data_IF_350664259012
#
_entry.id   IF_350664259012
#
_cell.length_a   1.000
_cell.length_b   1.000
_cell.length_c   1.000
_cell.angle_alpha   90.00
_cell.angle_beta   90.00
_cell.angle_gamma   90.00
#
_symmetry.space_group_name_H-M   'P 1'
#
loop_
_entity.id
_entity.type
_entity.pdbx_description
1 polymer ?
#
# COMPACT_ATOMS: atom_id res chain seq x y z
N UNK A 1 3.10 19.04 11.11
CA UNK A 1 1.55 19.45 10.09
C UNK A 1 1.72 18.95 9.00
N UNK A 2 2.90 18.62 8.34
CA UNK A 2 3.31 17.85 6.91
C UNK A 2 2.46 15.97 6.97
N UNK A 3 2.46 16.15 8.04
CA UNK A 3 1.82 14.54 8.36
C UNK A 3 0.21 15.14 7.92
N UNK A 4 -0.37 16.22 8.39
CA UNK A 4 -1.98 16.14 7.95
C UNK A 4 -2.29 16.49 7.07
N UNK A 5 -1.59 16.96 6.10
CA UNK A 5 -1.45 17.54 4.42
C UNK A 5 -1.12 16.32 3.29
N UNK A 6 -0.34 15.32 4.12
CA UNK A 6 -0.01 14.23 3.46
C UNK A 6 -1.26 12.98 3.69
N UNK A 7 -2.06 13.20 4.77
CA UNK A 7 -3.20 12.39 5.14
C UNK A 7 -4.39 12.79 4.47
N UNK A 8 -4.59 14.38 4.90
CA UNK A 8 -5.22 14.73 3.62
C UNK A 8 -5.41 14.37 2.08
N UNK A 9 -3.83 13.97 1.53
CA UNK A 9 -3.90 13.68 0.56
C UNK A 9 -4.27 12.47 -0.08
N UNK A 10 -4.70 11.40 0.53
CA UNK A 10 -4.82 9.90 0.65
C UNK A 10 -4.94 9.20 1.42
N UNK A 11 -4.48 9.74 2.98
CA UNK A 11 -4.43 8.76 3.70
C UNK A 11 -5.19 7.53 4.38
N UNK A 12 -6.77 7.88 4.00
CA UNK A 12 -7.10 6.18 4.27
C UNK A 12 -6.81 5.56 3.18
N UNK A 13 -6.16 5.58 1.96
CA UNK A 13 -5.66 4.77 0.86
C UNK A 13 -4.41 4.33 1.50
N UNK A 14 -3.83 5.01 2.65
CA UNK A 14 -1.93 4.77 2.62
C UNK A 14 -2.12 4.47 3.81
N UNK A 15 -2.66 4.91 4.67
CA UNK A 15 -2.67 4.25 6.60
C UNK A 15 -2.69 3.09 6.64
N UNK A 16 -1.47 2.69 7.69
CA UNK A 16 -1.49 1.28 8.00
C UNK A 16 -1.62 1.62 9.63
N UNK A 17 -2.27 0.73 10.21
CA UNK A 17 -2.18 1.18 11.51
C UNK A 17 -1.26 -0.48 11.91
N UNK A 18 -0.72 -0.20 13.27
CA UNK A 18 0.40 -1.48 14.22
C UNK A 18 0.42 -1.00 15.49
N UNK A 19 0.30 -2.54 16.07
CA UNK A 19 0.21 -2.34 17.60
C UNK A 19 1.54 -3.10 17.51
N UNK A 20 2.12 -2.81 18.74
CA UNK A 20 3.50 -3.47 18.83
C UNK A 20 3.66 -3.70 20.80
N UNK A 21 3.95 -5.23 21.25
CA UNK A 21 4.28 -5.37 22.63
C UNK A 21 4.87 -4.51 23.01
N UNK A 22 5.37 -4.36 24.53
CA UNK A 22 5.92 -3.34 25.15
C UNK A 22 7.28 -3.84 25.30
N UNK A 23 7.61 -5.40 24.75
CA UNK A 23 9.10 -5.92 24.91
C UNK A 23 9.30 -5.59 23.49
N UNK A 24 8.69 -5.48 22.61
CA UNK A 24 8.54 -5.46 20.62
C UNK A 24 8.91 -6.34 20.01
N UNK A 25 8.41 -7.90 20.83
CA UNK A 25 8.37 -9.12 20.51
C UNK A 25 7.33 -9.50 18.77
N UNK A 26 6.14 -8.95 19.35
CA UNK A 26 5.28 -9.38 18.94
C UNK A 26 4.34 -7.67 18.30
N UNK A 27 3.97 -7.83 16.89
CA UNK A 27 3.52 -6.92 16.38
C UNK A 27 2.13 -7.29 15.49
N UNK A 28 1.31 -6.48 15.51
CA UNK A 28 -0.01 -6.72 14.59
C UNK A 28 -0.13 -5.30 13.69
N UNK A 29 -0.63 -6.03 12.34
CA UNK A 29 -0.56 -4.71 11.60
C UNK A 29 -1.84 -5.12 10.90
N UNK A 30 -2.44 -3.87 10.00
CA UNK A 30 -3.68 -4.00 8.96
C UNK A 30 -3.90 -2.22 8.36
N UNK A 31 -4.61 -2.76 7.57
CA UNK A 31 -5.12 -1.61 6.95
C UNK A 31 -5.91 -0.99 7.60
N UNK A 32 -5.97 0.35 7.76
CA UNK A 32 -6.55 1.60 9.12
C UNK A 32 -7.65 1.43 8.05
N UNK A 33 -8.41 1.05 7.08
CA UNK A 33 -10.00 1.32 6.45
C UNK A 33 -10.53 -0.29 6.60
N UNK A 34 -12.01 0.43 6.46
CA UNK A 34 -12.70 -0.50 5.84
C UNK A 34 -12.63 -1.46 5.35
N UNK A 35 -13.42 -2.80 5.36
CA UNK A 35 -13.48 -3.40 4.38
C UNK A 35 -14.24 -3.59 2.84
N UNK A 36 -15.00 -2.32 2.40
CA UNK A 36 -14.33 -1.89 1.41
C UNK A 36 -15.91 -2.91 0.66
N UNK A 37 -16.71 -3.14 1.19
CA UNK A 37 -17.70 -4.06 0.75
C UNK A 37 -18.02 -3.49 -0.70
N UNK A 38 -18.41 -2.25 -1.36
CA UNK A 38 -19.21 -1.65 -2.14
C UNK A 38 -18.09 -2.46 -3.37
N UNK A 39 -16.80 -2.33 -3.39
CA UNK A 39 -16.27 -2.67 -4.71
C UNK A 39 -16.00 -4.58 -4.38
N UNK A 40 -16.36 -5.40 -3.39
CA UNK A 40 -16.13 -6.75 -3.62
C UNK A 40 -17.62 -6.64 -3.92
N UNK A 41 -18.40 -6.53 -3.64
CA UNK A 41 -19.97 -6.60 -4.43
C UNK A 41 -19.61 -6.35 -5.94
N UNK A 42 -19.40 -5.24 -6.26
CA UNK A 42 -19.05 -4.96 -7.34
C UNK A 42 -17.69 -6.22 -8.71
N UNK A 43 -16.67 -6.65 -7.92
CA UNK A 43 -16.33 -7.73 -8.07
C UNK A 43 -17.13 -9.10 -8.35
N UNK A 44 -17.85 -9.64 -7.73
CA UNK A 44 -18.71 -10.54 -7.27
C UNK A 44 -19.57 -10.45 -8.56
N UNK A 45 -20.09 -9.67 -9.24
CA UNK A 45 -21.30 -9.20 -9.83
C UNK A 45 -20.01 -9.20 -11.37
N UNK A 46 -18.79 -8.77 -11.89
CA UNK A 46 -17.93 -9.28 -12.63
C UNK A 46 -17.73 -8.07 -13.35
N UNK A 47 -17.76 -6.95 -12.16
CA UNK A 47 -17.39 -5.60 -12.98
C UNK A 47 -15.81 -5.39 -12.52
N UNK A 48 -15.38 -4.41 -13.39
CA UNK A 48 -13.78 -3.69 -12.98
C UNK A 48 -13.57 -2.94 -11.74
N UNK A 49 -12.82 -3.02 -10.82
CA UNK A 49 -12.68 -2.19 -9.46
C UNK A 49 -11.40 -1.68 -9.58
N UNK A 50 -11.57 -0.39 -9.14
CA UNK A 50 -10.68 0.31 -8.92
C UNK A 50 -10.18 0.66 -6.89
N UNK A 51 -9.81 -0.30 -6.11
CA UNK A 51 -9.19 -0.17 -5.29
C UNK A 51 -8.10 -0.23 -4.59
N UNK A 52 -7.35 0.95 -3.81
CA UNK A 52 -5.99 1.19 -3.19
C UNK A 52 -5.77 -0.07 -2.45
N UNK A 53 -4.46 -0.80 -2.86
CA UNK A 53 -4.70 -1.74 -1.85
C UNK A 53 -3.06 -1.68 -1.55
N UNK A 54 -2.45 -0.45 -1.22
CA UNK A 54 -1.47 0.45 -0.46
C UNK A 54 -1.22 -0.20 1.26
N UNK A 55 -2.45 0.35 1.63
CA UNK A 55 -2.35 -0.23 2.94
C UNK A 55 -2.07 -1.59 3.18
N UNK A 56 -2.86 -2.23 3.08
CA UNK A 56 -2.56 -3.71 2.52
C UNK A 56 -1.17 -3.97 2.57
N UNK A 57 -0.44 -3.74 1.77
CA UNK A 57 0.64 -3.92 1.37
C UNK A 57 1.58 -3.83 2.38
N UNK A 58 1.20 -2.17 2.83
CA UNK A 58 2.33 -1.64 4.18
C UNK A 58 2.31 -2.53 4.98
N UNK A 59 0.50 -2.78 5.72
CA UNK A 59 0.67 -3.83 6.72
C UNK A 59 1.63 -5.23 6.33
N UNK A 60 1.73 -5.63 5.15
CA UNK A 60 2.67 -6.95 5.11
C UNK A 60 4.63 -6.27 5.38
N UNK A 61 4.68 -5.35 4.83
CA UNK A 61 5.87 -4.88 4.56
C UNK A 61 6.15 -4.18 6.22
N UNK A 62 5.13 -3.81 6.86
CA UNK A 62 6.04 -3.29 8.24
C UNK A 62 5.67 -4.71 9.20
N UNK A 63 4.98 -5.83 8.57
CA UNK A 63 5.03 -6.79 9.60
C UNK A 63 6.48 -8.00 9.17
N UNK A 64 6.77 -7.91 7.64
CA UNK A 64 8.13 -8.54 7.27
C UNK A 64 9.32 -7.63 7.42
N UNK A 65 9.65 -6.27 7.92
CA UNK A 65 10.02 -5.20 8.62
C UNK A 65 10.46 -5.84 9.78
N UNK A 66 9.59 -5.82 10.34
CA UNK A 66 9.74 -6.31 12.24
C UNK A 66 9.97 -8.19 12.21
N UNK A 67 9.85 -8.92 11.41
CA UNK A 67 10.15 -10.00 11.25
C UNK A 67 12.13 -10.13 11.39
N UNK A 68 12.23 -9.51 10.29
CA UNK A 68 13.35 -9.24 9.46
C UNK A 68 14.49 -8.62 10.94
N UNK A 69 13.47 -7.67 11.45
CA UNK A 69 14.32 -7.25 12.73
C UNK A 69 15.05 -8.02 13.76
N UNK A 70 13.65 -9.05 14.08
CA UNK A 70 13.61 -9.74 15.25
C UNK A 70 14.76 -10.82 14.93
N UNK A 71 14.79 -11.35 13.77
CA UNK A 71 15.76 -12.23 12.94
C UNK A 71 17.48 -11.83 13.13
N UNK A 72 17.81 -10.94 12.73
CA UNK A 72 18.92 -9.96 12.51
C UNK A 72 19.12 -10.26 10.68
N UNK A 73 17.93 -10.20 9.95
CA UNK A 73 17.62 -10.72 8.36
C UNK A 73 17.47 -9.05 7.88
N UNK A 74 18.76 -8.42 7.57
CA UNK A 74 18.81 -7.38 6.99
C UNK A 74 17.79 -7.54 5.05
N UNK A 75 18.16 -8.57 4.64
CA UNK A 75 17.91 -8.47 3.20
C UNK A 75 16.20 -8.33 3.66
N UNK A 76 15.67 -9.52 4.43
CA UNK A 76 13.94 -9.14 4.38
C UNK A 76 13.52 -7.57 4.66
N UNK A 77 13.93 -7.22 5.61
CA UNK A 77 14.31 -5.50 5.63
C UNK A 77 14.39 -4.99 4.40
N UNK A 78 15.59 -5.04 3.81
CA UNK A 78 15.51 -3.93 3.04
C UNK A 78 14.17 -4.82 2.02
N UNK A 79 13.86 -5.65 1.48
CA UNK A 79 12.90 -6.00 0.79
C UNK A 79 11.74 -6.05 1.15
N UNK A 80 11.29 -5.38 2.53
CA UNK A 80 10.15 -4.92 3.06
C UNK A 80 10.40 -3.13 2.45
N UNK A 81 11.06 -2.49 3.01
CA UNK A 81 11.24 -1.28 2.17
C UNK A 81 11.61 -1.00 0.97
N UNK A 82 11.94 -2.01 -0.11
CA UNK A 82 11.81 -1.54 -1.41
C UNK A 82 11.06 -1.92 -1.74
N UNK A 83 9.57 -2.77 -1.40
CA UNK A 83 8.21 -2.53 -1.85
C UNK A 83 7.43 -1.61 -1.65
N UNK A 84 7.68 -1.04 -0.59
CA UNK A 84 7.23 0.38 0.20
C UNK A 84 7.40 1.18 -0.90
N UNK A 85 8.84 1.80 -0.90
CA UNK A 85 9.47 2.54 -2.02
C UNK A 85 8.96 2.44 -3.16
N UNK A 86 8.56 1.17 -3.84
CA UNK A 86 8.10 1.12 -5.18
C UNK A 86 6.59 1.28 -5.29
N UNK A 87 5.61 1.30 -4.12
CA UNK A 87 4.24 1.63 -4.41
C UNK A 87 4.36 3.31 -4.55
N UNK A 88 5.10 3.76 -3.48
CA UNK A 88 5.38 5.47 -3.18
C UNK A 88 5.92 6.51 -4.87
N UNK A 89 7.28 5.44 -5.37
CA UNK A 89 7.18 5.98 -6.21
C UNK A 89 6.09 5.39 -7.85
N UNK A 90 5.48 4.90 -7.93
CA UNK A 90 4.46 4.21 -8.95
C UNK A 90 3.73 5.34 -8.61
N UNK A 91 3.06 6.27 -7.27
CA UNK A 91 2.05 7.13 -7.63
C UNK A 91 2.48 7.97 -7.81
N UNK A 92 3.37 8.40 -7.46
CA UNK A 92 4.63 9.58 -7.74
C UNK A 92 4.73 9.94 -9.18
N UNK A 93 4.97 8.99 -10.24
CA UNK A 93 5.00 9.02 -11.42
C UNK A 93 3.27 8.36 -11.95
N UNK A 94 2.79 8.69 -11.22
CA UNK A 94 1.37 8.54 -11.89
C UNK A 94 0.50 7.50 -12.20
N UNK A 95 0.92 6.05 -11.68
CA UNK A 95 0.33 5.24 -11.61
C UNK A 95 -0.38 4.96 -10.26
N UNK A 96 -1.59 5.03 -10.25
CA UNK A 96 -2.44 5.29 -9.20
C UNK A 96 -3.88 4.27 -9.36
N UNK A 97 -4.67 4.39 -8.32
CA UNK A 97 -5.77 3.67 -8.29
C UNK A 97 -7.01 4.92 -8.20
N UNK A 98 -8.29 4.93 -8.31
CA UNK A 98 -9.37 5.82 -8.98
C UNK A 98 -9.35 7.18 -7.35
N UNK A 99 -9.13 6.21 -6.57
CA UNK A 99 -9.19 6.90 -5.16
C UNK A 99 -7.93 8.21 -4.96
N UNK A 100 -7.00 7.85 -5.32
CA UNK A 100 -5.85 8.99 -5.17
C UNK A 100 -5.86 10.00 -6.63
N UNK A 101 -6.61 9.40 -7.82
CA UNK A 101 -6.36 10.37 -9.06
C UNK A 101 -7.42 10.77 -8.87
N UNK A 102 -8.44 10.60 -8.37
CA UNK A 102 -10.08 11.84 -7.93
C UNK A 102 -9.14 12.92 -7.28
N UNK A 103 -8.22 12.60 -6.37
CA UNK A 103 -7.06 13.71 -5.80
C UNK A 103 -6.43 14.52 -6.11
N UNK A 104 -6.04 14.10 -7.36
CA UNK A 104 -5.04 14.67 -8.29
C UNK A 104 -6.00 15.88 -9.14
N UNK A 105 -7.02 14.98 -9.65
CA UNK A 105 -7.83 16.03 -10.78
C UNK A 105 -9.01 15.40 -11.17
N UNK A 106 -9.92 15.87 -11.47
CA UNK A 106 -11.13 15.10 -11.82
C UNK A 106 -11.16 14.31 -13.43
N UNK A 107 -9.90 14.87 -13.88
CA UNK A 107 -9.82 14.06 -15.35
C UNK A 107 -8.63 13.60 -15.12
N UNK A 108 -8.05 12.92 -13.93
CA UNK A 108 -6.97 11.99 -14.08
C UNK A 108 -7.34 10.55 -14.11
N UNK A 109 -6.38 10.14 -15.59
CA UNK A 109 -6.33 8.62 -15.49
C UNK A 109 -6.10 8.14 -14.00
N UNK A 110 -6.83 6.73 -13.91
CA UNK A 110 -6.29 5.45 -13.35
C UNK A 110 -6.35 4.38 -13.60
N UNK A 111 -5.72 3.64 -12.68
CA UNK A 111 -5.75 1.97 -13.44
C UNK A 111 -6.24 1.20 -12.34
N UNK A 112 -6.77 0.07 -12.76
CA UNK A 112 -7.74 -0.88 -12.05
C UNK A 112 -6.49 -1.71 -10.78
N UNK A 113 -7.26 -2.36 -10.09
CA UNK A 113 -6.81 -2.99 -8.44
C UNK A 113 -5.97 -3.79 -9.15
N UNK A 114 -5.90 -4.74 -10.28
CA UNK A 114 -4.84 -5.29 -11.27
C UNK A 114 -3.97 -4.94 -12.09
N UNK A 115 -4.18 -3.78 -12.54
CA UNK A 115 -3.47 -3.21 -13.38
C UNK A 115 -2.40 -2.45 -12.30
N UNK A 116 -2.88 -1.63 -10.88
CA UNK A 116 -1.80 -1.29 -10.18
C UNK A 116 -0.70 -2.21 -9.39
N UNK A 117 -1.81 -3.51 -9.54
CA UNK A 117 -0.57 -4.50 -8.69
C UNK A 117 0.28 -4.70 -9.88
N UNK A 118 -0.08 -5.14 -10.81
CA UNK A 118 0.66 -5.24 -12.14
C UNK A 118 2.21 -3.96 -12.02
N UNK A 119 1.17 -2.89 -12.19
CA UNK A 119 2.38 -1.97 -11.91
C UNK A 119 3.53 -2.39 -10.88
N UNK A 120 3.17 -2.69 -9.73
CA UNK A 120 4.37 -2.39 -8.19
C UNK A 120 4.79 -3.67 -8.47
N UNK A 121 4.84 -4.92 -9.21
CA UNK A 121 5.25 -6.05 -9.18
C UNK A 121 6.09 -6.00 -10.44
N UNK A 122 5.71 -4.87 -11.60
CA UNK A 122 6.93 -4.47 -12.48
C UNK A 122 7.87 -4.43 -12.19
N UNK A 123 7.66 -3.32 -11.34
CA UNK A 123 8.57 -2.25 -10.87
C UNK A 123 9.79 -2.66 -9.43
N UNK A 124 8.85 -3.41 -9.07
CA UNK A 124 10.00 -4.00 -7.62
C UNK A 124 10.78 -5.17 -8.39
N UNK A 125 10.72 -5.88 -9.38
CA UNK A 125 11.41 -6.78 -9.91
C UNK A 125 12.38 -6.10 -10.86
N UNK A 126 12.61 -4.96 -11.50
CA UNK A 126 13.27 -3.77 -11.80
C UNK A 126 14.07 -3.26 -10.97
N UNK A 127 13.80 -3.01 -9.73
CA UNK A 127 14.25 -2.67 -8.46
C UNK A 127 15.39 -4.16 -7.64
N UNK A 128 14.86 -5.01 -7.80
CA UNK A 128 15.70 -6.21 -7.21
C UNK A 128 16.66 -7.02 -7.83
N UNK A 129 16.30 -6.18 -9.43
CA UNK A 129 18.17 -7.04 -10.20
C UNK A 129 18.81 -5.90 -10.34
#
# INVERSE_FOLDING_TARGET
MYKRQAQGYGSLGLMTSTLLTPDGKIMEAEAAHGTVTRHYRMHQQGKETSTNPIASIFAWTRGLAHRGKLDGNDELIKFANTIEKVCIESVENGSMTKDLAILVGPSSKYLTTNQFLDVIDNNLKQKLN
#
